data_IF_130225876593
#
_entry.id   IF_130225876593
#
_cell.length_a   1.000
_cell.length_b   1.000
_cell.length_c   1.000
_cell.angle_alpha   90.00
_cell.angle_beta   90.00
_cell.angle_gamma   90.00
#
_symmetry.space_group_name_H-M   'P 1'
#
loop_
_entity.id
_entity.type
_entity.pdbx_description
1 polymer ?
#
# COMPACT_ATOMS: atom_id res chain seq x y z
N UNK A 1 -21.96 -20.11 -25.32
CA UNK A 1 -20.63 -21.57 -25.83
C UNK A 1 -19.99 -21.66 -24.44
N UNK A 2 -20.92 -22.98 -23.50
CA UNK A 2 -19.95 -23.73 -22.34
C UNK A 2 -18.48 -24.04 -23.14
N UNK A 3 -17.60 -23.10 -22.70
CA UNK A 3 -16.48 -23.40 -22.24
C UNK A 3 -16.20 -25.12 -21.18
N UNK A 4 -16.28 -26.11 -21.17
CA UNK A 4 -16.14 -27.52 -20.39
C UNK A 4 -14.92 -26.88 -20.27
N UNK A 5 -14.61 -26.38 -18.87
CA UNK A 5 -13.28 -26.58 -17.74
C UNK A 5 -12.49 -27.34 -17.48
N UNK A 6 -12.00 -28.32 -18.34
CA UNK A 6 -11.79 -29.84 -17.78
C UNK A 6 -10.95 -29.61 -16.32
N UNK A 7 -11.54 -29.44 -14.98
CA UNK A 7 -10.35 -29.82 -14.09
C UNK A 7 -9.91 -30.72 -13.59
N UNK A 8 -8.76 -31.05 -13.65
CA UNK A 8 -7.81 -32.10 -12.73
C UNK A 8 -8.47 -32.68 -11.48
N UNK A 9 -9.10 -31.81 -10.94
CA UNK A 9 -9.40 -32.33 -9.57
C UNK A 9 -10.94 -30.68 -9.21
N UNK A 10 -12.09 -31.15 -9.03
CA UNK A 10 -13.15 -30.43 -8.76
C UNK A 10 -14.03 -31.08 -7.46
N UNK A 11 -13.47 -30.49 -6.35
CA UNK A 11 -14.36 -31.37 -4.85
C UNK A 11 -14.57 -30.39 -3.98
N UNK A 12 -15.84 -30.52 -3.06
CA UNK A 12 -15.53 -30.34 -1.68
C UNK A 12 -14.57 -30.78 -0.96
N UNK A 13 -13.74 -30.30 -0.31
CA UNK A 13 -12.92 -30.07 1.26
C UNK A 13 -13.61 -30.31 1.91
N UNK A 14 -13.26 -31.82 2.49
CA UNK A 14 -13.72 -32.45 4.21
C UNK A 14 -13.41 -31.34 5.26
N UNK A 15 -14.20 -31.65 6.20
CA UNK A 15 -14.29 -30.63 7.24
C UNK A 15 -13.20 -30.43 7.96
N UNK A 16 -12.38 -31.56 7.96
CA UNK A 16 -10.75 -32.07 8.70
C UNK A 16 -10.02 -31.57 8.09
N UNK A 17 -10.33 -31.25 6.72
CA UNK A 17 -9.41 -30.30 5.50
C UNK A 17 -9.37 -28.94 5.59
N UNK A 18 -10.62 -28.65 5.69
CA UNK A 18 -10.64 -27.28 6.22
C UNK A 18 -10.16 -26.62 7.68
N UNK A 19 -10.26 -27.78 8.85
CA UNK A 19 -9.67 -27.36 10.06
C UNK A 19 -8.08 -27.32 9.78
N UNK A 20 -7.57 -28.21 9.26
CA UNK A 20 -6.31 -28.27 9.46
C UNK A 20 -5.62 -26.95 8.27
N UNK A 21 -6.25 -26.62 7.10
CA UNK A 21 -5.80 -25.42 6.33
C UNK A 21 -6.22 -24.17 7.38
N UNK A 22 -6.75 -24.17 8.20
CA UNK A 22 -7.57 -22.91 9.30
C UNK A 22 -5.91 -22.73 10.48
N UNK A 23 -5.37 -23.91 10.60
CA UNK A 23 -4.49 -24.14 11.24
C UNK A 23 -3.56 -23.96 11.31
N UNK A 24 -3.03 -24.20 9.72
CA UNK A 24 -1.75 -23.32 9.37
C UNK A 24 -1.77 -21.94 8.69
N UNK A 25 -3.32 -21.24 8.64
CA UNK A 25 -3.34 -20.37 8.37
C UNK A 25 -2.83 -19.26 9.81
N UNK A 26 -3.71 -19.43 11.08
CA UNK A 26 -3.61 -19.65 12.31
C UNK A 26 -1.28 -19.49 12.58
N UNK A 27 -1.18 -20.58 12.19
CA UNK A 27 0.27 -20.37 12.68
C UNK A 27 1.06 -19.49 12.02
N UNK A 28 0.78 -19.17 10.96
CA UNK A 28 1.59 -18.50 9.72
C UNK A 28 2.51 -16.95 10.73
N UNK A 29 3.65 -16.65 10.63
CA UNK A 29 4.33 -15.98 11.38
C UNK A 29 4.42 -14.32 10.86
N UNK A 30 3.77 -14.05 9.48
CA UNK A 30 4.04 -13.46 9.21
C UNK A 30 3.10 -13.35 7.58
N UNK A 31 2.89 -11.85 7.00
CA UNK A 31 2.59 -11.68 5.48
C UNK A 31 2.47 -12.57 4.46
N UNK A 32 3.88 -12.98 3.88
CA UNK A 32 4.21 -13.70 3.13
C UNK A 32 4.18 -15.27 3.37
N UNK A 33 4.47 -15.61 4.48
CA UNK A 33 4.07 -16.96 5.02
C UNK A 33 2.35 -17.42 5.32
N UNK A 34 1.80 -16.41 5.02
CA UNK A 34 0.20 -16.94 5.12
C UNK A 34 -0.04 -17.21 3.75
N UNK A 35 0.34 -16.22 2.59
CA UNK A 35 0.47 -17.16 1.40
C UNK A 35 0.62 -18.59 0.78
N UNK A 36 2.13 -18.54 1.06
CA UNK A 36 2.30 -20.13 0.94
C UNK A 36 2.12 -21.25 1.92
N UNK A 37 1.21 -21.03 3.38
CA UNK A 37 0.49 -21.78 4.04
C UNK A 37 -0.48 -22.25 3.55
N UNK A 38 -1.49 -21.25 3.32
CA UNK A 38 -2.98 -21.37 2.19
C UNK A 38 -2.39 -22.27 1.26
N UNK A 39 -1.77 -21.76 0.43
CA UNK A 39 -1.32 -22.62 -1.12
C UNK A 39 -1.05 -23.83 -0.48
N UNK A 40 -0.02 -24.17 0.02
CA UNK A 40 0.18 -25.59 0.63
C UNK A 40 -0.72 -26.66 0.98
N UNK A 41 -1.74 -25.78 2.10
CA UNK A 41 -2.00 -26.76 2.34
C UNK A 41 -3.66 -26.88 1.78
N UNK A 42 -3.71 -26.04 1.01
CA UNK A 42 -5.07 -26.15 0.05
C UNK A 42 -4.25 -27.43 -0.95
N UNK A 43 -3.42 -27.04 -1.41
CA UNK A 43 -3.18 -28.26 -2.79
C UNK A 43 -2.87 -29.31 -2.14
N UNK A 44 -2.04 -29.33 -1.23
CA UNK A 44 -1.52 -30.83 -0.32
C UNK A 44 -3.34 -31.49 -0.19
N UNK A 45 -4.24 -30.97 0.04
CA UNK A 45 -5.32 -31.28 0.76
C UNK A 45 -5.93 -31.86 -1.18
N UNK A 46 -6.04 -31.20 -1.91
CA UNK A 46 -6.54 -31.47 -3.46
C UNK A 46 -5.68 -32.43 -3.87
N UNK A 47 -4.38 -32.59 -3.79
CA UNK A 47 -3.81 -33.78 -4.45
C UNK A 47 -3.67 -35.04 -3.64
N UNK A 48 -3.41 -34.94 -2.49
CA UNK A 48 -3.92 -36.56 -1.42
C UNK A 48 -4.72 -37.47 -2.26
N UNK A 49 -6.16 -37.08 -2.49
CA UNK A 49 -7.10 -38.42 -3.50
C UNK A 49 -6.42 -38.72 -4.81
N UNK A 50 -5.40 -37.54 -5.73
CA UNK A 50 -4.78 -38.35 -6.57
C UNK A 50 -3.34 -39.32 -6.69
N UNK A 51 -3.42 -39.50 -5.24
CA UNK A 51 -2.17 -39.95 -4.80
C UNK A 51 -0.78 -39.01 -5.18
N UNK A 52 -0.85 -37.88 -5.55
CA UNK A 52 0.13 -36.71 -5.51
C UNK A 52 0.14 -35.70 -4.20
N UNK A 53 1.40 -35.36 -4.22
CA UNK A 53 2.13 -34.40 -3.47
C UNK A 53 2.85 -33.03 -3.78
N UNK A 54 2.65 -32.47 -3.41
CA UNK A 54 3.98 -31.03 -3.53
C UNK A 54 4.84 -31.60 -4.19
N UNK A 55 5.57 -32.47 -3.74
CA UNK A 55 7.18 -32.64 -3.57
C UNK A 55 7.13 -33.24 -5.40
N UNK A 56 5.99 -33.46 -5.67
CA UNK A 56 6.13 -34.07 -7.07
C UNK A 56 6.09 -33.13 -8.25
N UNK A 57 6.41 -31.97 -7.22
CA UNK A 57 5.87 -30.76 -8.68
C UNK A 57 7.64 -29.89 -8.50
N UNK A 58 8.01 -29.48 -9.60
CA UNK A 58 9.11 -28.78 -9.80
C UNK A 58 9.45 -27.79 -11.57
N UNK A 59 10.39 -27.17 -11.36
CA UNK A 59 10.58 -26.66 -12.67
C UNK A 59 9.93 -26.89 -14.30
N UNK A 60 10.11 -28.16 -13.80
CA UNK A 60 9.55 -29.28 -15.40
C UNK A 60 8.36 -29.84 -15.25
N UNK A 61 8.01 -29.74 -13.56
CA UNK A 61 6.12 -30.18 -13.91
C UNK A 61 5.70 -28.73 -13.11
N UNK A 62 5.11 -27.81 -13.14
CA UNK A 62 4.15 -26.92 -12.74
C UNK A 62 3.16 -27.15 -12.09
N UNK A 63 2.63 -26.64 -10.99
CA UNK A 63 1.14 -26.46 -10.62
C UNK A 63 0.62 -25.74 -11.17
N UNK A 64 -0.45 -25.84 -11.89
CA UNK A 64 -1.42 -24.53 -12.23
C UNK A 64 -2.52 -24.23 -11.86
N UNK A 65 -2.79 -23.50 -10.47
CA UNK A 65 -4.27 -23.48 -9.96
C UNK A 65 -5.50 -23.50 -10.90
N UNK A 66 -5.47 -23.18 -11.69
CA UNK A 66 -6.77 -23.15 -12.56
C UNK A 66 -7.19 -24.28 -13.36
N UNK A 67 -6.38 -25.19 -13.04
CA UNK A 67 -6.79 -27.01 -13.26
C UNK A 67 -7.10 -27.57 -11.96
N UNK A 68 -7.83 -26.79 -10.84
CA UNK A 68 -8.32 -26.84 -9.58
C UNK A 68 -9.52 -26.10 -9.43
N UNK A 69 -10.38 -27.22 -8.69
CA UNK A 69 -11.56 -26.35 -8.33
C UNK A 69 -11.99 -27.02 -7.20
N UNK A 70 -12.35 -25.75 -5.88
CA UNK A 70 -13.35 -25.93 -4.67
C UNK A 70 -14.44 -25.40 -4.64
N UNK A 71 -15.44 -25.62 -3.98
CA UNK A 71 -16.85 -24.65 -3.77
C UNK A 71 -16.24 -23.55 -3.60
N UNK A 72 -17.55 -22.46 -4.22
CA UNK A 72 -17.18 -20.86 -3.72
C UNK A 72 -17.17 -20.84 -2.04
N UNK A 73 -18.28 -21.80 -1.57
CA UNK A 73 -18.21 -20.99 0.03
C UNK A 73 -17.22 -21.59 0.74
N UNK A 74 -16.41 -22.80 0.37
CA UNK A 74 -15.17 -23.15 1.01
C UNK A 74 -13.77 -22.03 1.20
N UNK A 75 -14.18 -21.41 -0.55
CA UNK A 75 -12.77 -20.39 -1.22
C UNK A 75 -12.76 -19.49 -0.17
N UNK A 76 -13.91 -18.82 -0.36
CA UNK A 76 -14.44 -17.35 0.53
C UNK A 76 -14.40 -17.65 1.88
N UNK A 77 -14.23 -18.91 2.67
CA UNK A 77 -13.82 -19.21 3.99
C UNK A 77 -12.67 -18.99 4.30
N UNK A 78 -11.67 -19.85 2.92
CA UNK A 78 -10.31 -19.64 3.58
C UNK A 78 -9.94 -18.20 3.46
N UNK A 79 -10.12 -17.35 2.56
CA UNK A 79 -9.89 -16.14 1.85
C UNK A 79 -9.78 -15.70 3.09
N UNK A 80 -11.47 -15.28 3.92
CA UNK A 80 -11.53 -15.00 5.21
C UNK A 80 -10.99 -15.03 6.17
N UNK A 81 -10.26 -15.94 6.42
CA UNK A 81 -9.86 -17.39 7.32
C UNK A 81 -8.33 -16.45 7.42
N UNK A 82 -7.33 -16.36 6.29
CA UNK A 82 -6.36 -15.78 5.58
C UNK A 82 -6.23 -14.60 5.42
N UNK A 83 -7.31 -13.77 5.31
CA UNK A 83 -7.09 -11.99 5.47
C UNK A 83 -7.69 -11.64 6.87
N UNK A 84 -7.98 -12.21 7.34
CA UNK A 84 -8.30 -11.61 9.03
C UNK A 84 -6.93 -11.75 9.57
N UNK A 85 -6.31 -13.23 9.55
CA UNK A 85 -4.62 -13.18 10.10
C UNK A 85 -4.04 -12.18 9.35
N UNK A 86 -4.15 -11.72 8.26
CA UNK A 86 -3.26 -10.78 7.75
C UNK A 86 -3.22 -9.34 8.19
N UNK A 87 -4.84 -9.13 8.58
CA UNK A 87 -4.83 -8.06 9.86
C UNK A 87 -4.36 -7.88 11.02
N UNK A 88 -3.72 -9.27 11.47
CA UNK A 88 -2.88 -9.47 12.78
C UNK A 88 -1.17 -8.26 12.11
N UNK A 89 -1.10 -8.32 10.95
CA UNK A 89 0.16 -7.50 10.16
C UNK A 89 -0.18 -6.77 9.74
N UNK A 90 -1.67 -6.24 9.56
CA UNK A 90 -1.41 -4.71 8.23
C UNK A 90 -1.40 -5.36 7.30
N UNK A 91 -1.25 -6.76 6.62
CA UNK A 91 -0.84 -7.12 5.00
C UNK A 91 -2.66 -7.17 4.08
N UNK A 92 -4.03 -6.92 4.77
CA UNK A 92 -5.02 -7.42 4.55
C UNK A 92 -5.35 -7.28 2.82
N UNK A 93 -4.73 -6.19 2.21
CA UNK A 93 -4.99 -5.46 0.90
C UNK A 93 -4.25 -6.26 0.19
N UNK A 94 -2.43 -5.92 0.61
CA UNK A 94 -1.77 -7.07 -0.17
C UNK A 94 -2.26 -8.50 -0.32
N UNK A 95 -2.70 -9.24 0.72
CA UNK A 95 -2.93 -10.48 0.75
C UNK A 95 -3.97 -10.81 0.16
N UNK A 96 -4.78 -9.96 -0.25
CA UNK A 96 -5.92 -10.24 -0.81
C UNK A 96 -5.53 -10.60 -2.52
N UNK A 97 -4.82 -9.37 -2.94
CA UNK A 97 -3.90 -9.80 -4.48
C UNK A 97 -3.19 -11.01 -4.95
N UNK A 98 -2.47 -11.27 -3.74
CA UNK A 98 -1.71 -12.84 -4.09
C UNK A 98 -2.52 -13.22 -3.92
N UNK A 99 -3.48 -13.73 -3.08
CA UNK A 99 -4.36 -14.70 -3.00
C UNK A 99 -5.11 -15.08 -4.58
N UNK A 100 -5.35 -14.00 -5.36
CA UNK A 100 -6.03 -14.57 -6.43
C UNK A 100 -5.15 -15.47 -7.38
N UNK A 101 -3.96 -15.04 -7.58
CA UNK A 101 -2.85 -15.77 -8.36
C UNK A 101 -2.55 -17.38 -7.65
N UNK A 102 -3.01 -17.35 -6.45
CA UNK A 102 -2.00 -19.04 -5.86
C UNK A 102 -3.35 -20.21 -5.46
N UNK A 103 -4.57 -19.56 -5.32
CA UNK A 103 -6.00 -19.87 -4.96
C UNK A 103 -6.47 -20.85 -6.10
N UNK A 104 -6.92 -22.02 -5.86
CA UNK A 104 -7.58 -22.87 -7.17
C UNK A 104 -8.86 -21.92 -7.55
N UNK A 105 -9.31 -22.03 -8.65
CA UNK A 105 -10.78 -21.68 -8.86
C UNK A 105 -11.59 -22.22 -8.45
N UNK A 106 -13.07 -21.51 -8.31
CA UNK A 106 -14.00 -21.40 -7.54
C UNK A 106 -15.02 -22.33 -8.29
N UNK A 107 -16.27 -23.05 -7.67
CA UNK A 107 -17.17 -23.73 -8.84
C UNK A 107 -18.63 -23.51 -7.89
N UNK A 108 -19.76 -23.37 -8.86
CA UNK A 108 -21.21 -23.89 -7.61
C UNK A 108 -21.38 -24.91 -7.30
N UNK A 109 -21.27 -25.18 -6.02
CA UNK A 109 -21.54 -26.19 -5.42
C UNK A 109 -22.76 -25.88 -4.36
N UNK A 110 -23.90 -26.38 -4.21
CA UNK A 110 -24.85 -25.57 -3.17
C UNK A 110 -25.09 -27.16 -2.35
N UNK A 111 -24.29 -28.18 -2.06
CA UNK A 111 -24.52 -29.52 -1.46
C UNK A 111 -23.20 -28.83 -0.19
N UNK A 112 -21.81 -28.28 -0.53
CA UNK A 112 -20.66 -28.22 -0.32
C UNK A 112 -21.52 -27.32 1.74
N UNK A 113 -20.70 -28.14 2.37
CA UNK A 113 -20.57 -27.86 3.81
C UNK A 113 -19.94 -26.32 3.69
N UNK A 114 -20.85 -25.15 4.18
CA UNK A 114 -19.89 -24.01 4.39
C UNK A 114 -19.70 -24.26 5.89
N UNK A 115 -18.04 -24.04 5.75
CA UNK A 115 -17.76 -24.01 6.73
C UNK A 115 -17.99 -22.72 8.21
N UNK A 116 -18.41 -22.89 9.60
CA UNK A 116 -18.55 -22.06 10.27
C UNK A 116 -17.25 -21.15 10.11
N UNK A 117 -17.50 -19.78 9.42
CA UNK A 117 -16.99 -18.50 9.75
C UNK A 117 -16.82 -18.04 11.10
N UNK A 118 -16.09 -18.19 11.95
CA UNK A 118 -16.21 -17.48 12.83
C UNK A 118 -14.93 -16.15 12.90
N UNK A 119 -15.74 -14.70 12.62
CA UNK A 119 -14.80 -13.92 12.25
C UNK A 119 -14.09 -13.17 13.82
N UNK A 120 -12.67 -13.75 13.74
CA UNK A 120 -12.23 -13.06 14.53
C UNK A 120 -10.99 -11.92 14.42
N UNK A 121 -11.70 -10.86 14.89
CA UNK A 121 -10.70 -9.48 14.94
C UNK A 121 -9.05 -9.76 15.50
N UNK A 122 -8.50 -10.28 14.67
CA UNK A 122 -6.74 -10.41 14.84
C UNK A 122 -5.92 -9.06 15.07
N UNK A 123 -6.73 -8.04 14.72
CA UNK A 123 -6.04 -6.39 14.93
C UNK A 123 -5.37 -6.75 16.12
N UNK A 124 -3.84 -5.84 16.61
CA UNK A 124 -3.32 -5.63 17.88
C UNK A 124 -4.22 -5.07 18.48
N UNK A 125 -4.59 -5.35 19.94
CA UNK A 125 -5.79 -4.28 20.52
C UNK A 125 -5.10 -2.88 20.99
N UNK A 126 -3.47 -2.61 20.64
CA UNK A 126 -2.81 -1.33 20.95
C UNK A 126 -1.85 -1.10 19.12
N UNK A 127 -2.42 -0.59 18.83
CA UNK A 127 -1.35 0.76 17.54
C UNK A 127 0.06 1.55 18.73
N UNK A 128 1.02 0.87 17.98
CA UNK A 128 2.29 1.57 18.85
C UNK A 128 2.59 2.40 17.67
N UNK A 129 3.10 3.68 17.67
CA UNK A 129 3.77 4.54 16.91
C UNK A 129 5.33 5.12 17.16
N UNK A 130 5.81 4.27 16.77
CA UNK A 130 7.62 4.82 17.49
C UNK A 130 7.94 5.81 16.27
N UNK A 131 8.57 7.21 17.13
CA UNK A 131 9.05 8.24 16.39
C UNK A 131 10.35 8.66 16.50
N UNK A 132 11.42 8.73 15.66
CA UNK A 132 12.56 8.94 16.07
C UNK A 132 12.93 10.47 16.75
N UNK A 133 13.94 10.65 16.92
CA UNK A 133 13.99 12.27 17.67
C UNK A 133 14.11 12.98 16.27
N UNK A 134 14.81 12.55 15.24
CA UNK A 134 15.02 13.37 13.86
C UNK A 134 13.64 13.79 13.07
N UNK A 135 13.17 12.94 13.00
CA UNK A 135 11.45 12.86 12.47
C UNK A 135 10.80 13.39 13.44
N UNK A 136 10.88 13.93 15.06
CA UNK A 136 10.47 14.67 15.64
C UNK A 136 11.16 15.88 14.94
N UNK A 137 12.18 16.38 14.73
CA UNK A 137 12.87 17.77 14.16
C UNK A 137 12.03 17.85 12.66
N UNK A 138 12.31 17.24 12.06
CA UNK A 138 11.07 17.05 10.42
C UNK A 138 9.91 17.43 11.01
N UNK A 139 8.94 16.98 11.52
CA UNK A 139 7.63 17.28 11.86
C UNK A 139 7.13 18.82 12.15
N UNK A 140 8.29 19.59 12.98
CA UNK A 140 8.29 20.90 13.71
C UNK A 140 8.74 21.68 12.46
N UNK A 141 9.47 21.10 11.35
CA UNK A 141 9.83 22.01 10.28
C UNK A 141 8.95 21.90 9.37
N UNK A 142 7.98 20.88 9.51
CA UNK A 142 7.22 20.89 8.58
C UNK A 142 5.74 21.89 8.66
N UNK A 143 5.08 22.07 9.84
CA UNK A 143 4.76 22.57 11.16
C UNK A 143 5.00 23.99 10.82
N UNK A 144 6.40 24.42 11.34
CA UNK A 144 6.87 25.74 10.64
C UNK A 144 6.64 25.95 9.11
N UNK A 145 7.09 25.16 8.60
CA UNK A 145 6.86 25.59 6.90
C UNK A 145 5.04 26.35 6.35
N UNK A 146 4.54 25.65 7.51
CA UNK A 146 3.44 25.95 6.90
C UNK A 146 2.75 27.59 7.44
N UNK A 147 3.35 27.69 8.91
CA UNK A 147 3.39 28.73 9.39
C UNK A 147 4.06 30.07 8.66
N UNK A 148 5.35 29.48 7.71
CA UNK A 148 5.86 30.59 7.16
C UNK A 148 4.98 31.47 5.62
N UNK A 149 3.98 29.81 5.69
CA UNK A 149 3.41 29.90 3.97
C UNK A 149 2.40 31.25 5.04
N UNK A 150 1.62 30.85 5.79
CA UNK A 150 0.62 31.75 6.58
C UNK A 150 1.10 33.18 6.53
N UNK A 151 2.16 33.38 6.73
CA UNK A 151 2.65 34.26 6.96
C UNK A 151 3.38 35.36 6.34
N UNK A 152 3.35 34.43 4.70
CA UNK A 152 3.78 35.47 3.21
C UNK A 152 2.69 35.26 2.72
N UNK A 153 1.69 34.23 2.46
CA UNK A 153 0.67 34.54 1.49
C UNK A 153 -0.57 34.28 1.96
N UNK A 154 -0.27 34.39 3.85
CA UNK A 154 -1.77 34.84 4.26
C UNK A 154 -2.52 33.34 4.40
N UNK A 155 -3.28 33.66 5.94
CA UNK A 155 -4.06 31.89 6.01
C UNK A 155 -5.07 31.77 5.33
N UNK A 156 -5.82 32.64 4.85
CA UNK A 156 -6.95 32.44 3.41
C UNK A 156 -6.21 32.13 2.17
N UNK A 157 -5.21 32.11 2.22
CA UNK A 157 -4.21 31.65 0.87
C UNK A 157 -4.83 30.26 0.73
N UNK A 158 -4.62 29.87 -1.07
CA UNK A 158 -4.73 28.69 -1.30
C UNK A 158 -3.44 27.72 -1.16
N UNK A 159 -2.80 28.17 -1.35
CA UNK A 159 -0.91 27.72 -0.83
C UNK A 159 -1.01 27.68 0.30
N UNK A 160 -1.37 28.15 1.89
CA UNK A 160 -1.24 27.51 3.10
C UNK A 160 -2.20 26.54 3.28
N UNK A 161 -3.71 26.45 2.56
CA UNK A 161 -5.00 25.80 3.05
C UNK A 161 -4.36 24.25 2.61
N UNK A 162 -3.73 24.19 1.30
CA UNK A 162 -3.47 22.88 0.50
C UNK A 162 -2.13 22.46 1.43
N UNK A 163 -1.40 23.49 2.15
CA UNK A 163 -0.47 22.92 2.85
C UNK A 163 -0.58 22.06 3.67
N UNK A 164 -1.51 23.05 4.23
CA UNK A 164 -2.04 22.15 5.85
C UNK A 164 -2.80 21.18 5.71
N UNK A 165 -3.58 21.39 4.90
CA UNK A 165 -4.86 19.90 4.78
C UNK A 165 -3.90 19.12 4.23
N UNK A 166 -2.76 19.18 3.40
CA UNK A 166 -2.36 17.55 3.02
C UNK A 166 -1.35 17.35 4.26
N UNK A 167 -0.59 18.48 4.24
CA UNK A 167 -0.04 18.09 5.69
C UNK A 167 -0.28 17.22 6.71
N UNK A 168 -1.72 17.34 7.65
CA UNK A 168 -2.75 16.87 8.32
C UNK A 168 -3.28 15.59 7.83
N UNK A 169 -3.19 15.61 6.94
CA UNK A 169 -4.05 14.00 6.02
C UNK A 169 -2.39 12.72 5.92
N UNK A 170 -1.62 13.56 5.65
CA UNK A 170 -0.52 12.80 6.06
C UNK A 170 -0.40 11.86 7.43
N UNK A 171 -0.24 13.11 8.47
CA UNK A 171 -0.35 12.42 9.83
C UNK A 171 -1.55 11.89 10.42
N UNK A 172 -2.96 12.17 9.94
CA UNK A 172 -3.60 11.27 10.19
C UNK A 172 -3.13 9.93 9.62
N UNK A 173 -2.95 9.93 8.50
CA UNK A 173 -2.74 8.17 8.25
C UNK A 173 -1.35 7.57 8.69
N UNK A 174 -0.61 8.09 9.69
CA UNK A 174 0.18 7.42 10.56
C UNK A 174 -0.66 7.00 11.18
N UNK A 175 -1.83 7.26 11.69
CA UNK A 175 -2.85 6.66 12.90
C UNK A 175 -3.71 6.01 12.04
N UNK A 176 -4.22 5.98 11.10
CA UNK A 176 -5.16 5.61 10.11
C UNK A 176 -4.39 4.33 9.50
N UNK A 177 -3.74 4.51 9.54
CA UNK A 177 -2.84 3.16 8.72
C UNK A 177 -3.09 1.63 9.88
N UNK A 178 -4.15 1.17 9.60
CA UNK A 178 -4.47 -0.31 10.21
C UNK A 178 -3.50 -1.04 10.12
N UNK A 179 -2.19 -1.16 9.73
CA UNK A 179 -1.20 -1.91 9.43
C UNK A 179 -0.64 -2.05 9.70
N UNK A 180 -0.63 -3.20 11.19
CA UNK A 180 0.55 -3.75 11.88
C UNK A 180 0.56 -3.36 13.31
N UNK A 181 1.02 -4.20 14.36
CA UNK A 181 0.83 -3.67 15.82
C UNK A 181 1.86 -2.16 15.97
N UNK A 182 2.71 -2.01 15.00
CA UNK A 182 4.26 -1.33 15.33
C UNK A 182 4.30 -0.34 13.71
N UNK A 183 4.59 0.85 13.87
CA UNK A 183 5.11 1.84 12.87
C UNK A 183 6.12 2.47 13.24
N UNK A 184 7.06 3.07 12.26
CA UNK A 184 8.44 3.33 12.82
C UNK A 184 8.56 4.42 12.39
N UNK A 185 8.66 5.86 12.38
CA UNK A 185 8.61 7.65 11.42
C UNK A 185 10.12 7.03 11.75
N UNK A 186 10.97 7.68 10.56
CA UNK A 186 11.87 8.34 11.11
C UNK A 186 12.18 9.61 9.89
N UNK A 187 13.40 10.32 9.93
CA UNK A 187 14.06 11.60 9.07
C UNK A 187 13.93 10.56 7.70
N UNK A 188 13.79 10.84 6.26
CA UNK A 188 13.98 10.95 5.24
C UNK A 188 14.91 12.11 4.66
N UNK A 189 14.22 13.33 4.41
CA UNK A 189 14.74 14.63 4.55
C UNK A 189 14.46 16.22 5.39
N UNK A 190 14.41 17.05 4.72
CA UNK A 190 14.13 17.97 5.59
C UNK A 190 12.85 18.53 5.53
N UNK A 191 11.79 17.88 4.78
CA UNK A 191 10.00 18.45 4.88
C UNK A 191 9.28 16.76 4.41
N UNK A 192 10.16 15.50 5.00
CA UNK A 192 10.31 14.01 4.63
C UNK A 192 10.69 13.42 5.72
N UNK A 193 9.36 12.38 5.76
CA UNK A 193 9.10 11.15 6.15
C UNK A 193 9.42 9.82 6.08
N UNK A 194 9.87 8.76 6.40
CA UNK A 194 9.57 7.55 5.96
C UNK A 194 9.04 6.71 7.36
N UNK A 195 8.27 5.74 6.98
CA UNK A 195 7.28 5.09 7.58
C UNK A 195 7.63 3.96 7.21
N UNK A 196 8.18 2.86 8.53
CA UNK A 196 8.28 1.59 7.99
C UNK A 196 7.25 0.75 8.89
N UNK A 197 6.05 0.09 8.40
CA UNK A 197 5.39 -1.04 9.35
C UNK A 197 6.15 -2.45 9.57
N UNK A 198 5.56 -3.39 10.54
CA UNK A 198 6.42 -4.42 11.19
C UNK A 198 5.80 -5.57 9.75
N UNK A 199 5.09 -5.14 9.17
CA UNK A 199 4.58 -5.58 8.00
C UNK A 199 5.94 -5.82 7.01
N UNK A 200 6.45 -5.14 6.51
CA UNK A 200 7.55 -4.80 5.78
C UNK A 200 7.16 -3.53 5.06
N UNK A 201 6.01 -3.10 5.16
CA UNK A 201 5.77 -1.89 4.16
C UNK A 201 6.84 -1.24 4.55
N UNK A 202 6.69 0.15 3.42
CA UNK A 202 7.67 1.46 3.53
C UNK A 202 7.00 2.15 2.96
N UNK A 203 6.61 3.61 3.85
CA UNK A 203 5.81 4.49 2.82
C UNK A 203 6.94 5.34 3.51
N UNK A 204 6.45 6.58 2.51
CA UNK A 204 6.86 8.27 2.55
C UNK A 204 6.05 9.08 2.73
N UNK A 205 6.16 10.14 3.54
CA UNK A 205 4.87 11.62 3.54
C UNK A 205 6.32 12.25 2.84
N UNK A 206 5.90 12.95 1.77
CA UNK A 206 6.82 13.57 1.34
C UNK A 206 6.10 15.11 0.79
N UNK A 207 7.24 16.68 0.85
CA UNK A 207 6.68 17.98 0.63
C UNK A 207 7.36 18.04 -0.94
N UNK A 208 6.06 18.14 -1.96
CA UNK A 208 6.45 18.52 -3.68
C UNK A 208 6.59 20.10 -3.47
N UNK A 209 7.55 21.06 -3.76
CA UNK A 209 7.48 21.89 -3.83
C UNK A 209 6.72 22.43 -5.07
N UNK A 210 5.96 23.40 -5.49
CA UNK A 210 5.29 23.80 -6.81
C UNK A 210 6.75 24.63 -6.78
N UNK A 211 7.41 24.20 -8.39
CA UNK A 211 8.23 25.14 -9.34
C UNK A 211 7.84 26.77 -9.33
N UNK A 212 9.03 27.47 -9.01
CA UNK A 212 8.51 29.09 -9.36
C UNK A 212 8.77 29.30 -10.93
N UNK A 213 7.75 30.00 -11.44
CA UNK A 213 7.32 30.38 -12.91
C UNK A 213 7.67 31.49 -13.18
N UNK A 214 8.09 32.11 -14.14
CA UNK A 214 7.80 33.34 -14.80
C UNK A 214 6.00 33.35 -15.10
N UNK A 215 5.60 34.62 -14.66
CA UNK A 215 4.31 35.23 -14.52
C UNK A 215 3.74 36.21 -15.55
N UNK A 216 5.13 36.42 -16.27
CA UNK A 216 4.52 37.17 -17.85
C UNK A 216 4.12 36.81 -18.57
N UNK A 217 3.27 37.08 -19.80
CA UNK A 217 2.62 36.62 -20.66
C UNK A 217 3.30 35.68 -21.51
N UNK A 218 2.90 34.43 -21.63
CA UNK A 218 3.80 33.75 -22.83
C UNK A 218 5.00 33.42 -22.66
N UNK A 219 5.86 33.62 -21.69
CA UNK A 219 7.11 33.15 -20.89
C UNK A 219 6.42 31.47 -19.89
N UNK A 220 7.73 30.95 -20.11
CA UNK A 220 7.43 29.56 -19.84
C UNK A 220 8.47 28.94 -18.87
N UNK A 221 9.21 30.09 -18.80
CA UNK A 221 10.47 30.11 -17.99
C UNK A 221 10.79 29.39 -16.39
N UNK A 222 11.45 28.37 -15.90
CA UNK A 222 11.41 27.90 -14.74
C UNK A 222 12.41 29.07 -13.81
N UNK A 223 12.44 29.11 -12.87
CA UNK A 223 13.46 30.60 -11.77
C UNK A 223 13.50 29.68 -10.76
N UNK A 224 14.82 29.07 -10.54
CA UNK A 224 15.86 28.65 -9.99
C UNK A 224 15.45 30.01 -8.13
N UNK A 225 15.87 28.93 -7.58
CA UNK A 225 16.27 29.62 -6.06
C UNK A 225 17.62 30.31 -6.17
N UNK A 226 18.37 30.73 -7.02
CA UNK A 226 19.29 31.71 -7.18
C UNK A 226 18.44 33.07 -7.85
N UNK A 227 17.44 32.89 -8.69
CA UNK A 227 17.07 34.04 -9.19
C UNK A 227 16.92 33.57 -10.62
N UNK A 228 17.99 32.59 -10.85
CA UNK A 228 18.20 32.30 -12.33
C UNK A 228 17.38 31.85 -13.15
N UNK A 229 16.92 32.09 -14.44
CA UNK A 229 15.64 31.39 -15.68
C UNK A 229 16.15 30.18 -15.93
N UNK A 230 15.75 29.51 -16.12
CA UNK A 230 16.10 28.10 -17.05
C UNK A 230 14.68 27.88 -18.25
N UNK A 231 15.32 27.67 -19.26
CA UNK A 231 13.62 27.11 -20.50
C UNK A 231 14.47 26.30 -20.46
N UNK A 232 13.13 25.02 -20.86
CA UNK A 232 13.22 23.86 -21.51
C UNK A 232 13.92 23.36 -22.88
N UNK A 233 12.66 24.88 -23.56
CA UNK A 233 13.10 24.11 -25.24
C UNK A 233 14.09 25.59 -25.54
N UNK A 234 14.81 25.47 -26.78
CA UNK A 234 15.15 26.31 -27.06
C UNK A 234 14.47 27.51 -27.89
N UNK A 235 13.07 27.02 -28.26
CA UNK A 235 12.39 27.92 -28.80
C UNK A 235 11.19 28.43 -27.96
N UNK A 236 11.12 28.56 -26.51
CA UNK A 236 10.53 28.29 -25.31
C UNK A 236 9.94 29.99 -25.69
N UNK A 237 9.13 30.93 -25.70
CA UNK A 237 9.03 32.33 -25.32
C UNK A 237 9.61 32.83 -24.13
N UNK A 238 10.52 33.54 -24.21
CA UNK A 238 11.85 34.34 -23.43
C UNK A 238 11.04 35.19 -23.08
N UNK A 239 11.17 35.85 -22.32
CA UNK A 239 11.23 37.37 -21.46
C UNK A 239 12.95 37.22 -21.57
N UNK A 240 12.86 38.85 -21.95
CA UNK A 240 14.37 39.13 -21.74
C UNK A 240 15.20 39.15 -20.18
N UNK A 241 16.94 38.21 -20.10
CA UNK A 241 17.22 38.36 -19.17
C UNK A 241 17.13 39.48 -18.16
N UNK A 242 16.46 39.03 -16.50
CA UNK A 242 16.61 40.33 -16.29
C UNK A 242 15.30 40.64 -15.98
N UNK A 243 14.13 40.27 -16.61
CA UNK A 243 12.86 40.60 -16.78
C UNK A 243 12.17 39.77 -16.12
N UNK A 244 12.17 38.43 -15.41
CA UNK A 244 11.51 37.62 -15.08
C UNK A 244 10.89 37.71 -14.01
N UNK A 245 9.24 37.98 -14.12
CA UNK A 245 8.72 38.37 -12.43
C UNK A 245 8.26 36.84 -12.00
N UNK A 246 8.66 36.49 -10.88
CA UNK A 246 8.50 35.10 -10.41
C UNK A 246 7.23 34.95 -9.87
N UNK A 247 7.11 33.93 -10.01
CA UNK A 247 5.26 33.33 -9.36
C UNK A 247 5.14 33.84 -7.54
N UNK A 248 6.12 33.65 -7.16
CA UNK A 248 6.64 34.32 -5.35
C UNK A 248 8.01 34.46 -4.99
N UNK A 249 7.67 35.05 -4.17
CA UNK A 249 9.27 35.76 -3.56
C UNK A 249 10.68 34.68 -3.40
N UNK A 250 11.90 35.02 -3.83
CA UNK A 250 12.89 34.52 -3.94
C UNK A 250 13.21 33.88 -2.82
N UNK A 251 12.79 35.07 -1.95
CA UNK A 251 13.61 34.89 -0.10
C UNK A 251 12.01 34.05 0.59
N UNK A 252 10.81 33.94 -0.04
CA UNK A 252 9.81 33.39 0.29
C UNK A 252 9.83 31.81 0.40
N UNK A 253 8.67 31.19 1.41
CA UNK A 253 8.69 29.82 1.49
C UNK A 253 8.14 29.16 0.03
N UNK A 254 8.66 28.21 -0.33
CA UNK A 254 7.98 27.41 -1.45
C UNK A 254 6.64 27.11 -1.11
N UNK A 255 5.42 27.10 -2.14
CA UNK A 255 4.39 26.69 -1.53
C UNK A 255 4.66 24.97 -2.39
N UNK A 256 3.69 24.42 -2.02
CA UNK A 256 3.59 22.83 -2.02
C UNK A 256 2.45 22.33 -1.14
N UNK A 257 2.81 20.63 -1.47
CA UNK A 257 1.43 19.56 -0.92
C UNK A 257 2.61 18.63 -0.54
N UNK A 258 2.33 17.77 0.78
CA UNK A 258 2.65 16.61 1.00
C UNK A 258 2.05 15.55 0.35
N UNK A 259 2.56 14.86 -0.23
CA UNK A 259 2.06 13.32 -0.69
C UNK A 259 2.62 12.27 -0.22
N UNK A 260 1.57 10.99 0.02
CA UNK A 260 1.50 9.93 1.09
C UNK A 260 1.95 9.32 -0.37
N UNK A 261 3.41 8.05 -0.45
CA UNK A 261 4.02 7.17 -1.24
C UNK A 261 4.03 5.81 -0.52
N UNK A 262 3.78 4.92 -1.43
CA UNK A 262 3.85 3.63 -1.05
C UNK A 262 4.67 2.50 -2.12
#
# INVERSE_FOLDING_TARGET
MSSTTTYRAQRALTPDELIAIREEIEAAGGPVEIVARVARAVFTALLAPLGESLDDYNRDRQLFPDQFAIPQTQWQSICDAALDRADAFGARALLALELIDVMPCSCQNPDAPVPPVERVDQRPFEHVVTVTREATDVIAAASAHCDRLAASFGIDSQEYREAVTTWQHGLSRLFAMGLGARTYVTRDGDLSLLVHCESGFLYGIVFHPVRRRCTRDGCRAVINDDGRAWTYLPDDPKCPDGDHTASYPLDGPHPGTWQFHS
#
